data_IF_436891702127
#
_entry.id   IF_436891702127
#
_cell.length_a   1.000
_cell.length_b   1.000
_cell.length_c   1.000
_cell.angle_alpha   90.00
_cell.angle_beta   90.00
_cell.angle_gamma   90.00
#
_symmetry.space_group_name_H-M   'P 1'
#
loop_
_entity.id
_entity.type
_entity.pdbx_description
1 polymer ?
#
# COMPACT_ATOMS: atom_id res chain seq x y z
N UNK A 1 -33.49 68.03 8.27
CA UNK A 1 -33.32 67.16 7.04
C UNK A 1 -33.20 65.39 7.65
N UNK A 2 -33.65 64.72 8.27
CA UNK A 2 -35.37 64.63 8.46
C UNK A 2 -35.58 64.04 7.46
N UNK A 3 -36.46 62.96 7.78
CA UNK A 3 -37.21 62.27 6.70
C UNK A 3 -37.04 60.79 6.19
N UNK A 4 -37.19 59.49 5.72
CA UNK A 4 -38.28 58.89 6.13
C UNK A 4 -38.00 57.73 6.19
N UNK A 5 -38.61 56.07 6.86
CA UNK A 5 -39.37 56.05 7.11
C UNK A 5 -40.73 55.37 6.07
N UNK A 6 -41.07 53.87 6.01
CA UNK A 6 -41.96 53.05 6.13
C UNK A 6 -41.59 52.12 5.43
N UNK A 7 -42.25 50.58 5.76
CA UNK A 7 -43.31 50.54 7.02
C UNK A 7 -43.31 48.91 7.31
N UNK A 8 -43.69 48.49 8.31
CA UNK A 8 -43.68 47.16 8.96
C UNK A 8 -45.39 46.65 8.19
N UNK A 9 -45.59 45.61 8.60
CA UNK A 9 -46.77 45.42 8.63
C UNK A 9 -46.74 43.66 8.60
N UNK A 10 -48.23 43.54 9.72
CA UNK A 10 -48.06 42.21 10.42
C UNK A 10 -48.52 40.64 10.19
N UNK A 11 -48.48 40.46 11.48
CA UNK A 11 -48.57 38.48 11.55
C UNK A 11 -49.86 38.22 10.58
N UNK A 12 -50.62 36.57 10.77
CA UNK A 12 -50.18 35.65 11.48
C UNK A 12 -50.35 34.08 11.45
N UNK A 13 -50.15 33.28 12.01
CA UNK A 13 -50.22 31.35 12.07
C UNK A 13 -50.88 31.40 10.34
N UNK A 14 -50.27 30.66 10.06
CA UNK A 14 -50.83 29.15 8.96
C UNK A 14 -50.17 28.02 9.48
N UNK A 15 -50.08 27.01 9.94
CA UNK A 15 -49.93 25.49 10.16
C UNK A 15 -49.31 25.06 8.40
N UNK A 16 -48.57 24.53 8.44
CA UNK A 16 -48.32 23.50 7.52
C UNK A 16 -47.24 22.56 6.56
N UNK A 17 -46.64 21.73 6.71
CA UNK A 17 -45.46 20.88 5.98
C UNK A 17 -44.10 21.01 6.17
N UNK A 18 -43.55 20.08 5.78
CA UNK A 18 -42.50 19.11 6.84
C UNK A 18 -41.22 19.39 6.63
N UNK A 19 -40.63 19.09 7.76
CA UNK A 19 -39.34 18.69 7.96
C UNK A 19 -38.42 17.73 6.81
N UNK A 20 -37.62 18.41 6.29
CA UNK A 20 -36.46 18.19 4.89
C UNK A 20 -35.73 17.90 5.50
N UNK A 21 -35.30 16.50 6.45
CA UNK A 21 -34.17 16.00 7.23
C UNK A 21 -33.41 15.95 5.46
N UNK A 22 -32.49 16.56 5.47
CA UNK A 22 -31.73 16.22 4.57
C UNK A 22 -30.53 14.73 5.76
N UNK A 23 -31.00 14.08 4.94
CA UNK A 23 -30.05 12.67 5.21
C UNK A 23 -29.27 12.58 3.66
N UNK A 24 -28.55 12.93 3.69
CA UNK A 24 -27.33 13.00 2.99
C UNK A 24 -26.84 11.61 3.12
N UNK A 25 -27.60 10.33 3.06
CA UNK A 25 -27.02 9.33 2.80
C UNK A 25 -24.92 9.08 2.43
N UNK A 26 -24.48 8.76 3.32
CA UNK A 26 -22.78 8.57 2.88
C UNK A 26 -22.87 7.58 2.02
N UNK A 27 -23.58 6.40 1.43
CA UNK A 27 -23.71 5.40 0.18
C UNK A 27 -23.66 5.88 -1.12
N UNK A 28 -23.97 7.11 -0.86
CA UNK A 28 -24.45 8.20 -2.33
C UNK A 28 -22.76 8.62 -3.02
N UNK A 29 -22.17 9.16 -1.95
CA UNK A 29 -20.82 9.25 -2.60
C UNK A 29 -19.65 8.43 -2.73
N UNK A 30 -19.49 7.28 -2.22
CA UNK A 30 -19.10 6.27 -2.39
C UNK A 30 -19.44 5.86 -4.26
N UNK A 31 -20.60 5.62 -4.58
CA UNK A 31 -20.95 5.20 -5.52
C UNK A 31 -19.97 6.41 -6.46
N UNK A 32 -20.56 7.40 -6.25
CA UNK A 32 -20.52 8.63 -7.06
C UNK A 32 -18.47 8.50 -7.59
N UNK A 33 -18.03 8.49 -6.19
CA UNK A 33 -16.79 8.45 -6.54
C UNK A 33 -16.15 7.07 -7.28
N UNK A 34 -16.69 5.88 -6.69
CA UNK A 34 -15.99 4.30 -7.66
C UNK A 34 -16.51 5.33 -8.87
N UNK A 35 -17.64 5.88 -9.46
CA UNK A 35 -17.76 6.03 -10.96
C UNK A 35 -17.27 7.01 -11.82
N UNK A 36 -16.38 7.58 -10.63
CA UNK A 36 -15.42 8.56 -11.63
C UNK A 36 -14.26 8.51 -11.45
N UNK A 37 -13.78 7.26 -10.84
CA UNK A 37 -12.51 6.51 -10.66
C UNK A 37 -12.04 6.01 -12.05
N UNK A 38 -13.60 5.09 -12.41
CA UNK A 38 -13.53 4.17 -13.53
C UNK A 38 -13.58 5.21 -14.81
N UNK A 39 -14.44 6.42 -14.70
CA UNK A 39 -14.22 7.04 -15.84
C UNK A 39 -12.90 7.78 -16.28
N UNK A 40 -12.08 8.31 -14.86
CA UNK A 40 -10.83 8.46 -15.12
C UNK A 40 -9.84 7.53 -15.57
N UNK A 41 -9.59 6.13 -14.82
CA UNK A 41 -9.28 5.34 -15.92
C UNK A 41 -9.53 4.82 -17.29
N UNK A 42 -10.63 4.94 -18.00
CA UNK A 42 -10.72 5.47 -19.10
C UNK A 42 -10.53 6.61 -19.86
N UNK A 43 -10.70 7.87 -19.44
CA UNK A 43 -10.08 9.16 -19.79
C UNK A 43 -9.12 9.04 -20.49
N UNK A 44 -7.92 8.20 -19.92
CA UNK A 44 -6.92 7.96 -20.50
C UNK A 44 -6.66 7.57 -22.08
N UNK A 45 -8.04 7.27 -22.44
CA UNK A 45 -7.86 5.99 -23.58
C UNK A 45 -9.03 7.18 -24.61
N UNK A 46 -9.42 8.47 -24.58
CA UNK A 46 -10.47 9.09 -25.14
C UNK A 46 -9.71 9.72 -26.70
N UNK A 47 -9.15 9.03 -27.39
CA UNK A 47 -9.08 9.14 -28.93
C UNK A 47 -10.86 9.33 -29.45
N UNK A 48 -11.08 10.22 -30.38
CA UNK A 48 -12.67 9.69 -30.60
C UNK A 48 -12.42 9.09 -32.47
N UNK A 49 -12.53 7.72 -32.19
CA UNK A 49 -12.49 6.27 -33.55
C UNK A 49 -12.78 5.58 -32.96
N UNK A 50 -13.40 4.52 -33.42
CA UNK A 50 -12.99 2.76 -33.03
C UNK A 50 -12.22 2.34 -32.78
N UNK A 51 -11.39 2.21 -32.11
CA UNK A 51 -10.85 1.17 -31.16
C UNK A 51 -10.55 -0.36 -32.17
N UNK A 52 -9.58 -0.21 -32.32
CA UNK A 52 -9.32 -1.22 -33.73
C UNK A 52 -8.15 -2.01 -32.33
N UNK A 53 -8.62 -2.78 -31.93
CA UNK A 53 -7.95 -4.32 -31.17
C UNK A 53 -6.81 -4.54 -32.27
N UNK A 54 -5.68 -4.80 -32.00
CA UNK A 54 -4.88 -5.42 -32.75
C UNK A 54 -5.66 -7.29 -32.63
N UNK A 55 -5.38 -7.66 -34.48
CA UNK A 55 -6.36 -8.95 -34.20
C UNK A 55 -6.19 -10.12 -33.24
N UNK A 56 -5.11 -10.11 -32.74
CA UNK A 56 -4.70 -11.36 -31.83
C UNK A 56 -5.16 -11.56 -30.05
N UNK A 57 -5.63 -10.43 -29.53
CA UNK A 57 -6.06 -10.59 -28.32
C UNK A 57 -7.97 -10.04 -28.41
N UNK A 58 -8.79 -10.55 -28.47
CA UNK A 58 -10.09 -10.65 -28.10
C UNK A 58 -10.32 -10.88 -26.90
N UNK A 59 -10.16 -9.84 -25.57
CA UNK A 59 -10.77 -9.92 -24.34
C UNK A 59 -12.27 -9.81 -23.98
N UNK A 60 -12.75 -10.84 -23.57
CA UNK A 60 -14.29 -11.17 -23.66
C UNK A 60 -14.30 -10.75 -22.01
N UNK A 61 -14.52 -9.49 -21.56
CA UNK A 61 -14.35 -9.30 -20.50
C UNK A 61 -16.61 -9.15 -19.79
N UNK A 62 -16.40 -9.49 -18.58
CA UNK A 62 -17.96 -9.57 -18.66
C UNK A 62 -18.29 -7.48 -17.89
N UNK A 63 -19.15 -7.52 -18.55
CA UNK A 63 -19.70 -6.01 -18.77
C UNK A 63 -19.72 -5.60 -16.81
N UNK A 64 -19.51 -4.49 -16.87
CA UNK A 64 -19.17 -3.77 -15.46
C UNK A 64 -20.34 -3.27 -14.95
N UNK A 65 -21.32 -3.59 -14.27
CA UNK A 65 -22.52 -3.21 -13.62
C UNK A 65 -21.85 -1.80 -13.07
N UNK A 66 -22.55 -0.52 -13.73
CA UNK A 66 -22.05 0.60 -12.85
C UNK A 66 -23.04 1.07 -11.79
N UNK A 67 -24.00 0.20 -11.69
CA UNK A 67 -24.90 -0.02 -10.28
C UNK A 67 -24.57 -0.93 -8.94
N UNK A 68 -23.67 -1.28 -9.58
CA UNK A 68 -22.99 -2.67 -8.07
C UNK A 68 -21.97 -2.40 -7.78
N UNK A 69 -21.20 -1.71 -6.63
CA UNK A 69 -20.42 -1.39 -5.91
C UNK A 69 -19.39 -3.51 -5.98
N UNK A 70 -18.52 -3.56 -5.73
CA UNK A 70 -17.65 -4.23 -5.91
C UNK A 70 -17.60 -5.10 -4.77
N UNK A 71 -17.41 -4.13 -3.73
CA UNK A 71 -17.42 -5.03 -2.05
C UNK A 71 -18.49 -3.63 -1.08
N UNK A 72 -19.10 -4.78 -0.48
CA UNK A 72 -20.56 -3.53 -0.02
C UNK A 72 -19.89 -3.71 1.75
N UNK A 73 -19.22 -4.27 1.96
CA UNK A 73 -18.25 -4.58 3.69
C UNK A 73 -17.45 -3.77 3.83
N UNK A 74 -16.72 -3.53 2.94
CA UNK A 74 -15.07 -2.82 3.46
C UNK A 74 -15.42 -1.43 2.36
N UNK A 75 -14.25 -0.53 2.64
CA UNK A 75 -13.98 0.43 2.13
C UNK A 75 -13.20 0.44 1.11
N UNK A 76 -13.50 0.80 -0.31
CA UNK A 76 -12.70 0.22 -1.51
C UNK A 76 -12.00 1.67 -1.98
N UNK A 77 -12.31 2.75 -1.79
CA UNK A 77 -11.45 4.11 -2.01
C UNK A 77 -11.43 5.50 -1.04
N UNK A 78 -9.93 5.33 -1.12
CA UNK A 78 -9.96 6.74 0.11
C UNK A 78 -10.40 8.02 -0.15
N UNK A 79 -10.60 9.13 0.58
CA UNK A 79 -11.29 9.98 0.55
C UNK A 79 -10.26 11.37 -0.17
N UNK A 80 -8.92 10.28 -0.85
CA UNK A 80 -8.28 10.86 -1.78
C UNK A 80 -8.48 10.48 -3.05
N UNK A 81 -9.76 9.55 -3.57
CA UNK A 81 -9.51 8.63 -4.41
C UNK A 81 -8.13 7.74 -4.90
N UNK A 82 -7.54 7.06 -4.00
CA UNK A 82 -6.59 6.21 -4.28
C UNK A 82 -7.40 4.91 -3.83
N UNK A 83 -7.64 3.73 -4.64
CA UNK A 83 -8.45 2.69 -4.40
C UNK A 83 -7.14 1.83 -3.40
N UNK A 84 -8.23 1.26 -2.28
CA UNK A 84 -8.06 0.06 -1.40
C UNK A 84 -7.73 -0.99 -2.25
N UNK A 85 -7.14 -1.83 -2.58
CA UNK A 85 -6.96 -3.25 -3.16
C UNK A 85 -7.57 -4.39 -2.26
N UNK A 86 -8.66 -5.03 -2.74
CA UNK A 86 -9.18 -5.47 -1.91
C UNK A 86 -9.52 -6.88 -3.40
N UNK A 87 -9.74 -8.36 -2.70
CA UNK A 87 -10.22 -8.88 -3.69
C UNK A 87 -11.47 -9.03 -4.39
N UNK A 88 -11.54 -8.97 -5.87
CA UNK A 88 -13.28 -8.23 -6.57
C UNK A 88 -13.26 -6.55 -6.77
N UNK A 89 -12.16 -5.88 -6.61
CA UNK A 89 -11.87 -4.72 -6.68
C UNK A 89 -11.15 -4.57 -7.79
N UNK A 90 -10.53 -5.57 -8.80
CA UNK A 90 -10.03 -5.27 -9.91
C UNK A 90 -10.50 -6.29 -10.83
N UNK A 91 -9.84 -6.11 -12.28
CA UNK A 91 -9.47 -7.92 -13.17
C UNK A 91 -8.31 -7.55 -13.43
N UNK A 92 -8.58 -8.96 -12.95
CA UNK A 92 -6.34 -9.09 -13.23
C UNK A 92 -6.12 -9.49 -14.25
N UNK A 93 -6.80 -9.91 -16.06
CA UNK A 93 -6.23 -9.87 -16.62
C UNK A 93 -6.25 -8.88 -18.20
N UNK A 94 -6.89 -7.35 -17.54
CA UNK A 94 -7.19 -6.31 -17.73
C UNK A 94 -5.93 -5.57 -17.66
N UNK A 95 -5.76 -5.71 -16.21
CA UNK A 95 -4.36 -4.96 -15.91
C UNK A 95 -2.74 -5.77 -16.55
N UNK A 96 -3.53 -7.09 -16.44
CA UNK A 96 -1.71 -7.55 -17.09
C UNK A 96 -1.52 -7.05 -18.25
N UNK A 97 -2.54 -7.09 -18.90
CA UNK A 97 -2.44 -6.37 -20.29
C UNK A 97 -1.70 -5.16 -20.46
N UNK A 98 -2.16 -4.54 -19.55
CA UNK A 98 -1.35 -3.30 -19.42
C UNK A 98 -0.07 -2.54 -19.17
N UNK A 99 -0.07 -3.69 -17.85
CA UNK A 99 1.62 -4.10 -17.73
C UNK A 99 2.42 -4.56 -18.75
N UNK A 100 1.90 -5.85 -18.96
CA UNK A 100 2.72 -6.39 -20.26
C UNK A 100 3.26 -5.54 -21.56
N UNK A 101 2.10 -4.54 -22.25
CA UNK A 101 2.46 -4.09 -23.12
C UNK A 101 3.54 -2.93 -22.69
N UNK A 102 3.52 -2.28 -21.41
CA UNK A 102 4.38 -1.58 -21.26
C UNK A 102 5.79 -2.04 -20.48
N UNK A 103 5.83 -3.42 -20.88
CA UNK A 103 7.07 -4.46 -20.27
C UNK A 103 7.85 -4.18 -19.20
N UNK A 104 6.79 -3.92 -17.95
CA UNK A 104 7.10 -3.84 -16.69
C UNK A 104 7.95 -4.77 -15.96
N UNK A 105 8.76 -3.98 -15.40
CA UNK A 105 9.84 -4.73 -14.77
C UNK A 105 10.13 -4.70 -13.11
N UNK A 106 9.55 -5.28 -11.85
CA UNK A 106 9.47 -5.02 -10.79
C UNK A 106 10.67 -6.08 -10.27
N UNK A 107 10.98 -5.16 -9.03
CA UNK A 107 11.98 -5.24 -7.97
C UNK A 107 11.21 -5.71 -6.77
N UNK A 108 11.57 -6.91 -6.11
CA UNK A 108 11.07 -6.83 -4.67
C UNK A 108 12.57 -7.54 -4.04
N UNK A 109 12.49 -5.85 -3.11
CA UNK A 109 13.37 -6.35 -2.05
C UNK A 109 13.46 -6.82 -1.05
N UNK A 110 14.13 -7.62 -0.16
CA UNK A 110 13.82 -8.48 0.78
C UNK A 110 15.19 -7.70 1.94
N UNK A 111 14.66 -7.37 3.33
CA UNK A 111 15.82 -7.56 3.96
C UNK A 111 16.43 -9.07 5.24
N UNK A 112 17.15 -8.70 6.05
CA UNK A 112 17.49 -10.01 6.57
C UNK A 112 16.63 -10.93 7.51
N UNK A 113 16.91 -11.40 7.65
CA UNK A 113 15.87 -12.85 8.78
C UNK A 113 14.79 -13.41 7.54
N UNK A 114 14.32 -14.60 8.38
CA UNK A 114 13.62 -16.07 8.23
C UNK A 114 14.01 -16.39 7.11
N UNK A 115 12.98 -17.55 6.58
CA UNK A 115 13.25 -19.07 5.91
C UNK A 115 14.00 -18.48 4.54
N UNK A 116 14.87 -18.13 3.53
CA UNK A 116 15.11 -17.88 2.62
C UNK A 116 14.64 -18.40 1.23
N UNK A 117 14.49 -19.59 1.36
CA UNK A 117 14.47 -20.82 0.25
C UNK A 117 12.58 -20.48 0.20
N UNK A 118 11.95 -20.42 1.46
CA UNK A 118 10.64 -20.68 1.26
C UNK A 118 10.05 -19.32 0.90
N UNK A 119 10.10 -18.11 1.33
CA UNK A 119 9.61 -16.81 0.48
C UNK A 119 9.95 -16.99 -1.07
N UNK A 120 11.46 -17.10 -1.36
CA UNK A 120 11.45 -16.85 -3.35
C UNK A 120 10.51 -18.38 -3.78
N UNK A 121 10.75 -19.29 -3.01
CA UNK A 121 9.95 -20.59 -3.80
C UNK A 121 8.27 -20.02 -3.92
N UNK A 122 7.61 -19.83 -2.76
CA UNK A 122 6.45 -18.83 -2.77
C UNK A 122 6.05 -18.28 -3.45
N UNK A 123 7.24 -16.63 -3.80
CA UNK A 123 6.96 -15.26 -4.10
C UNK A 123 7.04 -16.13 -6.00
N UNK A 124 7.69 -16.88 -6.61
CA UNK A 124 7.98 -17.80 -7.90
C UNK A 124 6.45 -18.28 -8.01
N UNK A 125 5.45 -18.86 -6.50
CA UNK A 125 4.46 -19.17 -7.46
C UNK A 125 3.04 -18.30 -7.33
N UNK A 126 3.53 -17.16 -6.75
CA UNK A 126 2.58 -16.13 -6.68
C UNK A 126 2.77 -14.98 -6.63
N UNK A 127 3.95 -14.14 -6.66
CA UNK A 127 4.07 -12.61 -6.91
C UNK A 127 4.36 -12.46 -8.41
N UNK A 128 3.65 -11.55 -9.08
CA UNK A 128 3.98 -10.92 -10.55
C UNK A 128 4.60 -12.46 -11.38
N UNK A 129 3.61 -12.97 -11.42
CA UNK A 129 3.51 -14.26 -12.42
C UNK A 129 3.51 -13.77 -13.41
N UNK A 130 4.43 -14.63 -14.71
CA UNK A 130 3.69 -13.77 -15.93
C UNK A 130 4.33 -12.54 -16.43
N UNK A 131 5.27 -11.55 -15.17
CA UNK A 131 6.08 -10.56 -15.43
C UNK A 131 7.59 -10.38 -15.21
N UNK A 132 8.33 -9.85 -15.16
CA UNK A 132 9.71 -9.62 -15.33
C UNK A 132 10.06 -8.96 -13.84
N UNK A 133 10.73 -9.95 -13.19
CA UNK A 133 11.23 -9.68 -11.72
C UNK A 133 12.44 -9.80 -11.20
N UNK A 134 13.01 -8.88 -10.61
CA UNK A 134 14.31 -9.16 -9.77
C UNK A 134 13.91 -8.92 -8.47
N UNK A 135 14.80 -10.22 -8.07
CA UNK A 135 14.84 -10.45 -6.28
C UNK A 135 15.75 -9.55 -6.03
N UNK A 136 16.01 -9.34 -4.99
CA UNK A 136 16.92 -8.17 -4.36
C UNK A 136 17.26 -8.67 -3.00
N UNK A 137 18.11 -9.34 -2.55
CA UNK A 137 18.33 -10.26 -1.31
C UNK A 137 19.29 -9.53 -0.88
N UNK A 138 18.91 -8.58 0.14
CA UNK A 138 20.18 -8.11 0.90
C UNK A 138 20.45 -9.09 2.56
N UNK A 139 22.29 -8.92 2.06
CA UNK A 139 22.13 -9.99 3.77
C UNK A 139 24.23 -9.65 3.87
N UNK A 140 24.82 -9.75 4.93
CA UNK A 140 25.86 -10.26 5.23
C UNK A 140 26.69 -11.34 4.87
N UNK A 141 25.70 -12.56 4.60
CA UNK A 141 26.11 -13.88 3.89
C UNK A 141 25.75 -14.69 2.73
N UNK A 142 26.29 -13.95 1.69
CA UNK A 142 25.95 -14.21 0.24
C UNK A 142 25.98 -15.90 0.24
N UNK A 143 27.08 -16.62 0.36
CA UNK A 143 26.85 -17.74 0.16
C UNK A 143 25.89 -18.47 0.70
N UNK A 144 24.96 -17.94 2.23
CA UNK A 144 23.82 -18.62 2.21
C UNK A 144 22.75 -18.12 1.47
N UNK A 145 22.69 -17.58 0.67
CA UNK A 145 21.21 -17.26 -0.55
C UNK A 145 21.11 -18.68 -1.04
N UNK A 146 20.12 -19.45 -1.15
CA UNK A 146 19.68 -20.04 -1.65
C UNK A 146 19.38 -20.37 -3.16
N UNK A 147 19.88 -21.60 -3.69
CA UNK A 147 19.67 -21.37 -5.22
C UNK A 147 17.85 -21.69 -6.02
N UNK A 148 17.52 -21.14 -5.80
CA UNK A 148 15.93 -21.37 -6.33
C UNK A 148 15.41 -21.52 -7.69
N UNK A 149 15.09 -22.46 -8.37
CA UNK A 149 14.26 -22.32 -9.73
C UNK A 149 13.78 -21.21 -10.02
N UNK A 150 14.06 -20.53 -10.95
CA UNK A 150 13.45 -18.97 -11.28
C UNK A 150 12.55 -19.05 -12.63
N UNK A 151 11.34 -19.05 -13.08
CA UNK A 151 10.32 -18.91 -14.23
C UNK A 151 11.62 -17.74 -15.25
N UNK A 152 11.22 -17.53 -16.34
CA UNK A 152 11.77 -17.14 -17.37
C UNK A 152 11.97 -15.59 -17.13
N UNK A 153 12.41 -14.56 -17.70
CA UNK A 153 12.19 -12.81 -17.02
C UNK A 153 12.61 -12.92 -15.42
N UNK A 154 12.79 -13.52 -14.61
CA UNK A 154 13.21 -13.52 -13.37
C UNK A 154 14.75 -13.79 -13.30
N UNK A 155 15.18 -13.38 -12.13
CA UNK A 155 16.62 -13.34 -11.56
C UNK A 155 16.81 -12.94 -10.03
N UNK A 156 17.81 -13.35 -9.42
CA UNK A 156 18.31 -12.54 -7.86
C UNK A 156 18.91 -12.15 -7.87
N UNK A 157 19.22 -11.05 -7.51
CA UNK A 157 20.95 -10.29 -7.01
C UNK A 157 20.78 -10.49 -5.45
N UNK A 158 21.83 -10.66 -5.16
CA UNK A 158 22.34 -10.66 -4.02
C UNK A 158 23.32 -9.67 -3.53
N UNK A 159 22.83 -8.61 -2.80
CA UNK A 159 23.44 -7.46 -2.47
C UNK A 159 23.69 -7.65 -0.89
N UNK A 160 25.10 -7.29 -1.08
CA UNK A 160 26.30 -7.56 0.61
C UNK A 160 25.67 -6.13 1.62
N UNK A 161 25.38 -6.52 2.16
CA UNK A 161 25.23 -5.44 3.36
C UNK A 161 25.76 -5.85 4.55
N UNK A 162 26.41 -4.53 5.95
CA UNK A 162 26.55 -4.95 6.91
C UNK A 162 25.55 -5.37 8.05
N UNK A 163 25.66 -6.26 8.19
CA UNK A 163 24.86 -6.31 9.68
C UNK A 163 24.64 -5.08 10.93
N UNK A 164 23.70 -5.24 11.41
CA UNK A 164 23.80 -4.63 12.60
C UNK A 164 23.63 -5.12 13.97
N UNK A 165 24.36 -4.73 15.23
CA UNK A 165 24.37 -5.31 16.63
C UNK A 165 22.40 -5.55 17.05
N UNK A 166 21.40 -4.64 16.46
CA UNK A 166 20.73 -5.22 17.32
C UNK A 166 19.47 -5.00 15.59
N UNK A 167 18.71 -6.23 15.86
CA UNK A 167 17.23 -5.93 15.08
C UNK A 167 16.96 -4.65 14.56
N UNK A 168 16.71 -3.76 15.76
CA UNK A 168 15.98 -2.44 15.78
C UNK A 168 16.81 -1.51 14.45
N UNK A 169 17.97 -1.42 14.49
CA UNK A 169 19.10 -1.21 13.99
C UNK A 169 18.83 -1.64 12.38
N UNK A 170 18.76 -3.15 11.96
CA UNK A 170 18.58 -3.47 10.71
C UNK A 170 17.52 -3.39 10.43
N UNK A 171 16.31 -2.90 11.28
CA UNK A 171 15.20 -2.61 10.57
C UNK A 171 14.87 -0.73 10.42
N UNK A 172 15.90 -0.23 11.30
CA UNK A 172 15.81 1.00 10.67
C UNK A 172 16.94 1.57 9.09
N UNK A 173 18.43 0.67 9.51
CA UNK A 173 18.91 0.61 8.39
C UNK A 173 18.38 0.18 6.66
N UNK A 174 17.21 -0.45 7.03
CA UNK A 174 16.60 -0.83 5.70
C UNK A 174 16.39 0.27 4.84
N UNK A 175 15.80 1.59 5.39
CA UNK A 175 15.40 2.56 4.75
C UNK A 175 16.82 3.64 3.79
N UNK A 176 17.56 2.96 4.50
CA UNK A 176 19.25 3.79 4.17
C UNK A 176 19.58 2.98 3.11
N UNK A 177 19.16 1.42 3.22
CA UNK A 177 19.76 0.77 2.16
C UNK A 177 19.02 0.78 0.95
N UNK A 178 18.16 0.71 1.08
CA UNK A 178 17.25 0.87 -0.26
C UNK A 178 17.39 1.93 -0.51
N UNK A 179 17.34 3.14 -0.04
CA UNK A 179 17.66 4.79 -0.72
C UNK A 179 18.69 4.54 -1.54
N UNK A 180 19.95 4.71 -0.66
CA UNK A 180 21.05 3.91 -1.45
C UNK A 180 21.63 3.17 -2.68
N UNK A 181 20.34 2.14 -2.70
CA UNK A 181 20.32 0.92 -3.72
C UNK A 181 18.95 1.57 -5.36
N UNK A 182 18.21 2.51 -4.41
CA UNK A 182 17.78 3.39 -5.30
C UNK A 182 18.52 4.19 -6.76
N UNK A 183 19.62 4.60 -5.81
CA UNK A 183 20.49 5.92 -6.87
C UNK A 183 21.23 4.88 -7.28
N UNK A 184 22.00 3.62 -7.27
CA UNK A 184 22.90 3.09 -7.12
C UNK A 184 22.49 2.07 -8.65
N UNK A 185 21.35 1.24 -8.17
CA UNK A 185 20.77 0.58 -9.55
C UNK A 185 19.53 0.13 -9.46
N UNK A 186 18.49 0.70 -8.89
CA UNK A 186 17.08 0.12 -9.19
C UNK A 186 16.59 0.91 -10.17
N UNK A 187 17.06 2.36 -10.13
CA UNK A 187 16.05 3.31 -11.25
C UNK A 187 16.91 2.83 -12.75
N UNK A 188 17.77 2.27 -12.98
CA UNK A 188 18.38 1.28 -14.11
C UNK A 188 17.71 -0.22 -14.01
N UNK A 189 17.15 -0.56 -13.38
CA UNK A 189 16.71 -2.02 -13.94
C UNK A 189 15.18 -2.28 -13.51
N UNK A 190 14.35 -1.92 -12.80
CA UNK A 190 12.74 -1.75 -12.72
C UNK A 190 12.31 -0.61 -12.44
N UNK A 191 11.35 -0.91 -12.79
CA UNK A 191 9.94 0.11 -13.38
C UNK A 191 9.69 0.08 -11.58
N UNK A 192 9.29 -0.23 -10.96
CA UNK A 192 8.52 -0.26 -9.70
C UNK A 192 9.47 -1.40 -9.06
N UNK A 193 9.45 -1.02 -7.06
CA UNK A 193 10.22 -1.12 -6.31
C UNK A 193 8.80 -1.91 -5.56
N UNK A 194 9.01 -3.13 -4.66
CA UNK A 194 8.06 -3.61 -3.71
C UNK A 194 8.81 -3.94 -2.21
N UNK A 195 8.82 -3.63 -1.96
CA UNK A 195 9.47 -3.67 -0.15
C UNK A 195 8.54 -4.28 1.11
N UNK A 196 9.18 -5.63 1.29
CA UNK A 196 8.78 -6.65 1.70
C UNK A 196 9.72 -7.09 3.15
N UNK A 197 8.71 -7.74 4.09
CA UNK A 197 9.79 -8.19 5.29
C UNK A 197 10.36 -9.35 5.09
N UNK A 198 10.60 -10.69 5.68
CA UNK A 198 11.25 -11.44 5.17
C UNK A 198 10.50 -13.00 6.17
N UNK A 199 9.68 -12.21 6.69
CA UNK A 199 9.58 -13.41 7.79
C UNK A 199 7.87 -14.00 7.34
N UNK A 200 7.87 -14.14 6.20
CA UNK A 200 6.50 -14.08 5.01
C UNK A 200 6.75 -14.98 4.33
N UNK A 201 5.70 -15.60 4.01
CA UNK A 201 5.27 -16.23 2.77
C UNK A 201 4.09 -16.07 1.85
N UNK A 202 4.41 -16.16 0.70
CA UNK A 202 3.43 -15.80 -0.37
C UNK A 202 2.64 -17.29 -0.45
N UNK A 203 0.87 -16.93 -0.53
CA UNK A 203 -0.18 -17.97 -0.09
C UNK A 203 -0.73 -17.84 -1.44
N UNK A 204 -1.09 -16.52 -1.77
CA UNK A 204 -2.06 -16.67 -3.25
C UNK A 204 -1.93 -15.37 -3.81
N UNK A 205 -2.08 -15.23 -5.33
CA UNK A 205 -1.93 -14.22 -5.91
C UNK A 205 -1.22 -12.73 -4.97
N UNK A 206 -0.05 -12.12 -6.14
CA UNK A 206 0.32 -10.98 -5.28
C UNK A 206 0.51 -10.25 -6.95
N UNK A 207 0.26 -9.65 -7.78
CA UNK A 207 0.36 -8.91 -8.52
C UNK A 207 0.08 -7.84 -9.57
N UNK A 208 0.23 -7.21 -10.46
CA UNK A 208 0.01 -5.89 -10.68
C UNK A 208 -1.22 -4.69 -10.58
N UNK A 209 -1.73 -5.35 -9.96
CA UNK A 209 -2.73 -4.69 -9.16
C UNK A 209 -2.23 -4.04 -8.15
N UNK A 210 -1.38 -3.97 -7.42
CA UNK A 210 -0.45 -3.76 -6.15
C UNK A 210 0.11 -1.86 -6.68
N UNK A 211 0.96 -2.64 -8.03
CA UNK A 211 1.48 -1.33 -8.90
C UNK A 211 1.25 0.01 -8.71
N UNK A 212 1.71 1.09 -8.16
CA UNK A 212 1.01 2.69 -8.62
C UNK A 212 2.36 3.22 -8.46
N UNK A 213 2.39 4.88 -8.30
CA UNK A 213 3.65 5.67 -7.96
C UNK A 213 3.91 5.21 -6.48
N UNK A 214 2.71 4.99 -5.43
CA UNK A 214 3.22 4.86 -4.05
C UNK A 214 2.24 4.50 -3.59
N UNK A 215 2.53 3.13 -2.47
CA UNK A 215 1.62 2.45 -1.89
C UNK A 215 1.68 2.07 -0.37
N UNK A 216 1.15 2.14 0.60
CA UNK A 216 1.30 1.43 1.61
C UNK A 216 -0.16 0.01 1.91
N UNK A 217 0.72 -0.46 2.68
CA UNK A 217 -0.18 -1.81 3.50
C UNK A 217 -0.79 -1.02 4.72
N UNK A 218 -2.24 -1.64 4.37
CA UNK A 218 -3.08 -1.40 6.14
C UNK A 218 -2.52 -2.60 6.81
N UNK A 219 -2.19 -1.96 8.11
CA UNK A 219 -2.14 -3.31 8.74
C UNK A 219 -2.91 -4.19 9.65
N UNK A 220 -2.73 -5.43 9.65
CA UNK A 220 -3.41 -6.42 9.85
C UNK A 220 -4.19 -6.11 11.48
N UNK A 221 -3.56 -5.78 12.08
CA UNK A 221 -4.40 -5.61 13.56
C UNK A 221 -5.29 -4.28 13.68
N UNK A 222 -4.71 -3.43 12.82
CA UNK A 222 -5.59 -1.73 12.96
C UNK A 222 -6.27 -1.36 11.71
N UNK A 223 -6.60 -2.21 10.73
CA UNK A 223 -7.75 -1.81 9.86
C UNK A 223 -9.04 -1.84 10.02
N UNK A 224 -9.64 -2.28 11.08
CA UNK A 224 -11.01 -1.67 11.76
C UNK A 224 -10.91 -0.96 13.21
N UNK A 225 -9.52 -0.41 13.79
CA UNK A 225 -9.82 0.52 14.58
C UNK A 225 -9.65 1.85 14.29
N UNK A 226 -10.22 2.36 15.21
CA UNK A 226 -10.11 3.72 15.54
C UNK A 226 -8.76 4.60 15.33
N UNK A 227 -8.99 5.72 15.02
CA UNK A 227 -7.21 6.63 14.62
C UNK A 227 -6.97 6.79 15.87
N UNK A 228 -7.65 6.96 17.23
CA UNK A 228 -7.13 7.11 18.06
C UNK A 228 -5.81 6.03 18.93
N UNK A 229 -7.04 4.55 18.53
CA UNK A 229 -6.25 3.53 19.22
C UNK A 229 -4.83 3.07 18.24
N UNK A 230 -4.92 3.59 17.05
CA UNK A 230 -3.50 3.41 16.49
C UNK A 230 -2.32 4.11 17.34
N UNK A 231 -1.04 3.51 17.07
CA UNK A 231 -0.01 3.02 18.03
C UNK A 231 0.92 4.02 17.14
N UNK A 232 0.64 4.96 17.01
CA UNK A 232 1.64 6.50 16.26
C UNK A 232 2.62 6.68 17.41
N UNK A 233 3.68 6.96 16.55
CA UNK A 233 4.39 7.92 17.66
C UNK A 233 3.97 9.72 18.48
N UNK A 234 3.54 9.32 19.65
CA UNK A 234 2.78 10.19 20.24
C UNK A 234 3.75 11.29 21.06
N UNK A 235 4.81 11.23 21.14
CA UNK A 235 5.47 12.32 21.90
C UNK A 235 6.44 13.40 20.80
N UNK A 236 6.10 14.83 21.03
CA UNK A 236 5.98 15.43 20.00
C UNK A 236 7.64 16.03 19.50
N UNK A 237 9.12 14.83 20.41
CA UNK A 237 9.93 15.66 19.95
C UNK A 237 10.15 14.37 19.13
N UNK A 238 9.46 13.32 18.38
CA UNK A 238 10.20 13.08 17.68
C UNK A 238 9.56 13.09 15.90
N UNK A 239 10.19 13.27 15.19
CA UNK A 239 9.70 13.28 13.37
C UNK A 239 8.75 12.57 13.04
N UNK A 240 8.66 11.32 13.91
CA UNK A 240 7.44 10.67 14.03
C UNK A 240 6.59 10.82 13.84
N UNK A 241 6.16 12.28 15.02
CA UNK A 241 4.98 12.61 15.60
C UNK A 241 3.77 12.50 14.94
N UNK A 242 2.31 11.93 15.51
CA UNK A 242 1.25 12.21 14.90
C UNK A 242 0.31 12.40 15.98
N UNK A 243 -0.55 13.45 15.89
CA UNK A 243 -1.33 13.95 16.91
C UNK A 243 -2.66 12.60 17.04
N UNK A 244 -3.60 12.63 17.84
CA UNK A 244 -4.56 11.72 18.16
C UNK A 244 -5.30 12.29 17.06
N UNK A 245 -6.12 13.30 17.07
CA UNK A 245 -6.77 13.97 15.75
C UNK A 245 -6.20 13.32 14.53
N UNK A 246 -5.43 13.34 13.95
CA UNK A 246 -5.11 12.84 12.93
C UNK A 246 -4.38 11.49 12.39
N UNK A 247 -4.47 11.04 11.28
CA UNK A 247 -4.31 9.53 10.77
C UNK A 247 -5.39 9.39 9.96
N UNK A 248 -5.13 8.52 8.57
CA UNK A 248 -5.99 7.85 7.93
C UNK A 248 -6.58 6.65 8.23
N UNK A 249 -4.87 5.92 7.98
CA UNK A 249 -4.92 4.64 8.61
C UNK A 249 -3.71 4.31 9.31
N UNK A 250 -3.41 3.18 10.11
CA UNK A 250 -2.34 2.34 10.28
C UNK A 250 -1.75 1.71 9.14
N UNK A 251 -0.35 1.94 8.43
CA UNK A 251 -0.13 1.45 7.64
C UNK A 251 1.11 0.29 8.16
N UNK A 252 1.40 -0.72 7.88
CA UNK A 252 2.44 -1.94 8.25
C UNK A 252 3.66 -1.57 7.70
N UNK A 253 4.77 -1.25 8.61
CA UNK A 253 5.99 -1.37 7.96
C UNK A 253 6.53 -2.35 7.10
N UNK A 254 6.01 -4.01 7.43
CA UNK A 254 6.78 -4.68 6.38
C UNK A 254 6.50 -5.13 5.07
N UNK A 255 5.23 -4.40 4.42
CA UNK A 255 5.12 -3.89 2.92
C UNK A 255 4.46 -2.59 2.67
N UNK A 256 5.40 -2.10 1.65
CA UNK A 256 5.39 -0.75 0.78
C UNK A 256 5.80 -0.68 -0.28
N UNK A 257 5.61 0.13 -0.94
CA UNK A 257 6.24 0.11 -2.42
C UNK A 257 5.62 1.04 -3.63
N UNK A 258 6.14 1.14 -4.78
CA UNK A 258 5.97 2.17 -5.49
C UNK A 258 6.75 2.12 -7.12
N UNK A 259 6.87 3.43 -7.83
CA UNK A 259 7.88 3.85 -8.68
C UNK A 259 9.30 3.79 -7.87
N UNK A 260 10.16 3.68 -8.49
CA UNK A 260 11.40 3.47 -7.89
C UNK A 260 12.07 5.14 -7.65
N UNK A 261 11.39 5.89 -8.03
CA UNK A 261 11.64 7.39 -7.50
C UNK A 261 10.66 7.86 -6.36
N UNK A 262 9.40 7.38 -6.50
CA UNK A 262 8.62 7.85 -5.31
C UNK A 262 9.17 6.65 -4.03
N UNK A 263 9.50 5.40 -4.15
CA UNK A 263 10.30 4.66 -3.28
C UNK A 263 11.61 5.27 -2.85
N UNK A 264 12.39 5.70 -3.24
CA UNK A 264 13.52 7.06 -3.24
C UNK A 264 12.99 7.60 -2.30
N UNK A 265 12.17 8.49 -2.54
CA UNK A 265 11.63 9.67 -1.88
C UNK A 265 11.15 9.49 -0.56
N UNK A 266 10.23 8.05 -0.34
CA UNK A 266 10.02 8.01 0.95
C UNK A 266 11.14 7.19 1.79
N UNK A 267 12.03 6.47 1.44
CA UNK A 267 13.14 5.52 2.27
C UNK A 267 14.31 6.65 2.64
N UNK A 268 14.50 7.64 1.81
CA UNK A 268 15.48 9.03 1.92
C UNK A 268 14.93 9.77 3.39
N UNK A 269 13.67 9.80 2.76
CA UNK A 269 12.58 11.20 3.80
C UNK A 269 12.76 10.16 5.51
N UNK A 270 12.61 8.92 5.54
CA UNK A 270 12.37 8.42 6.87
C UNK A 270 13.61 7.99 7.39
N UNK A 271 14.92 7.81 6.14
CA UNK A 271 16.59 7.87 6.89
C UNK A 271 16.71 8.76 7.23
N UNK A 272 16.31 9.96 6.81
CA UNK A 272 16.56 11.39 7.40
C UNK A 272 15.48 11.54 8.80
N UNK A 273 14.53 11.89 8.93
CA UNK A 273 14.08 11.58 9.84
C UNK A 273 14.41 10.96 11.05
N UNK A 274 14.93 9.84 10.69
CA UNK A 274 15.50 8.91 11.85
C UNK A 274 16.70 9.32 12.46
N UNK A 275 17.62 9.80 11.53
CA UNK A 275 18.87 10.46 11.79
C UNK A 275 18.11 11.76 12.59
N UNK A 276 17.93 12.43 12.63
CA UNK A 276 17.37 13.18 13.52
C UNK A 276 17.13 13.08 14.69
N UNK A 277 15.73 12.17 14.84
CA UNK A 277 15.83 11.16 15.99
C UNK A 277 16.61 10.78 16.66
N UNK A 278 17.36 9.75 16.38
CA UNK A 278 18.71 9.62 16.77
C UNK A 278 19.68 10.83 17.44
N UNK A 279 20.03 11.98 16.41
CA UNK A 279 20.46 12.76 17.50
C UNK A 279 20.25 13.70 18.29
N UNK A 280 18.74 13.54 18.65
CA UNK A 280 17.74 14.01 19.30
C UNK A 280 17.62 12.99 20.71
N UNK A 281 18.53 12.12 20.81
CA UNK A 281 18.06 10.97 21.75
C UNK A 281 17.07 10.28 21.85
N UNK A 282 16.34 9.96 20.89
CA UNK A 282 15.07 9.56 20.74
C UNK A 282 15.04 8.34 19.49
N UNK A 283 13.80 7.21 19.69
CA UNK A 283 13.91 6.38 19.03
C UNK A 283 12.26 6.08 19.02
N UNK A 284 12.05 6.35 17.89
CA UNK A 284 9.95 5.96 17.27
C UNK A 284 9.66 5.00 18.01
N UNK A 285 8.18 4.68 18.73
CA UNK A 285 7.85 3.88 19.40
C UNK A 285 7.71 2.31 18.26
N UNK A 286 7.76 2.23 17.20
CA UNK A 286 7.57 1.44 16.01
C UNK A 286 8.57 1.43 15.08
N UNK A 287 9.80 2.43 15.45
CA UNK A 287 10.61 2.15 14.84
C UNK A 287 10.69 3.40 13.21
N UNK A 288 10.79 2.53 12.12
CA UNK A 288 10.96 2.49 10.85
C UNK A 288 9.42 2.71 10.51
N UNK A 289 8.53 1.91 11.18
CA UNK A 289 6.77 2.25 10.61
C UNK A 289 6.03 3.04 10.79
N UNK A 290 6.86 4.06 12.26
CA UNK A 290 6.59 5.03 13.01
C UNK A 290 6.99 6.18 11.79
N UNK A 291 7.74 6.28 11.54
CA UNK A 291 8.44 7.53 10.12
C UNK A 291 7.62 6.97 8.64
N UNK A 292 7.40 5.77 8.33
CA UNK A 292 6.83 5.39 6.99
C UNK A 292 5.08 5.77 7.52
N UNK A 293 4.37 5.63 8.37
CA UNK A 293 2.67 6.62 8.86
C UNK A 293 3.28 7.79 9.00
N UNK A 294 4.03 8.72 9.42
CA UNK A 294 4.01 9.93 9.68
C UNK A 294 4.62 10.74 7.85
N UNK A 295 5.03 9.65 7.15
CA UNK A 295 5.45 10.18 5.95
C UNK A 295 4.08 9.84 4.91
N UNK A 296 3.81 8.83 4.91
CA UNK A 296 1.95 8.27 4.25
C UNK A 296 0.94 9.58 5.13
N UNK A 297 1.39 9.82 6.19
CA UNK A 297 -0.42 11.01 6.34
C UNK A 297 0.39 12.17 5.67
N UNK A 298 1.17 12.66 5.64
CA UNK A 298 2.02 13.51 4.57
C UNK A 298 2.10 13.39 2.68
N UNK A 299 1.98 12.21 2.83
CA UNK A 299 2.43 12.51 1.31
C UNK A 299 1.33 11.07 0.71
N UNK A 300 0.45 10.86 0.80
CA UNK A 300 -0.83 10.23 0.36
C UNK A 300 -0.66 9.14 -0.84
N UNK A 301 -0.48 7.96 -0.64
CA UNK A 301 -0.53 6.75 -1.46
C UNK A 301 -1.81 6.76 -2.37
N UNK A 302 -0.99 6.53 -3.97
CA UNK A 302 -1.98 6.67 -4.72
C UNK A 302 -2.67 5.09 -4.92
N UNK A 303 -2.63 4.02 -4.33
CA UNK A 303 -2.77 2.71 -3.64
C UNK A 303 -2.67 2.33 -2.32
N UNK A 304 -3.74 1.55 -1.75
CA UNK A 304 -3.93 0.95 -0.05
C UNK A 304 -4.48 -0.49 -0.43
N UNK A 305 -2.92 -1.05 0.00
CA UNK A 305 -3.42 -2.60 -0.10
C UNK A 305 -4.27 -3.15 1.39
N UNK A 306 -5.20 -3.48 0.96
CA UNK A 306 -5.98 -4.55 2.21
C UNK A 306 -4.74 -4.87 2.42
N UNK A 307 -5.40 -5.92 3.99
CA UNK A 307 -4.93 -6.56 4.82
C UNK A 307 -4.67 -8.14 4.40
N UNK A 308 -5.44 -8.16 2.92
CA UNK A 308 -5.08 -9.52 2.16
C UNK A 308 -4.00 -9.87 1.90
N UNK A 309 -3.17 -8.66 1.96
CA UNK A 309 -1.44 -8.17 0.97
C UNK A 309 -0.91 -8.19 2.37
N UNK A 310 -0.95 -8.50 3.72
CA UNK A 310 -0.29 -9.00 4.55
C UNK A 310 -0.89 -9.21 5.95
N UNK A 311 -0.76 -10.44 6.41
CA UNK A 311 -1.44 -11.29 7.51
C UNK A 311 -0.87 -11.93 8.33
N UNK A 312 -1.31 -11.85 9.40
CA UNK A 312 -0.99 -12.98 10.04
C UNK A 312 -2.23 -13.80 10.78
N UNK A 313 -2.06 -15.15 10.27
CA UNK A 313 -3.69 -16.12 10.44
C UNK A 313 -3.59 -16.81 12.11
N UNK A 314 -2.32 -16.86 12.43
CA UNK A 314 -2.04 -17.48 13.61
C UNK A 314 -2.71 -16.72 14.58
N UNK A 315 -2.17 -15.05 14.47
CA UNK A 315 -2.80 -14.42 15.81
C UNK A 315 -4.30 -13.89 15.50
N UNK A 316 -4.71 -13.68 14.28
CA UNK A 316 -5.98 -13.15 13.72
C UNK A 316 -6.89 -13.64 13.36
N UNK A 317 -7.01 -15.21 12.92
CA UNK A 317 -7.33 -16.22 12.23
C UNK A 317 -7.88 -15.65 10.48
N UNK A 318 -8.86 -15.90 10.13
CA UNK A 318 -9.39 -15.56 8.75
C UNK A 318 -10.75 -15.23 8.84
N UNK A 319 -10.96 -14.25 8.93
CA UNK A 319 -12.47 -13.14 8.66
C UNK A 319 -12.80 -13.18 8.29
N UNK A 320 -13.78 -13.53 7.85
CA UNK A 320 -15.13 -13.22 6.54
C UNK A 320 -14.51 -12.30 5.69
N UNK A 321 -14.27 -11.07 6.04
CA UNK A 321 -13.99 -10.41 5.15
C UNK A 321 -12.80 -10.29 4.55
N UNK A 322 -11.72 -10.90 5.02
CA UNK A 322 -10.34 -11.50 4.28
C UNK A 322 -11.08 -12.37 2.86
N UNK A 323 -11.04 -12.11 1.61
CA UNK A 323 -11.56 -13.62 0.85
C UNK A 323 -10.58 -14.02 0.30
N UNK A 324 -9.14 -13.47 0.62
CA UNK A 324 -7.70 -13.81 0.23
C UNK A 324 -7.18 -13.88 1.23
N UNK A 325 -5.81 -15.18 1.59
CA UNK A 325 -4.70 -14.37 2.33
C UNK A 325 -3.43 -14.51 1.77
N UNK A 326 -2.92 -13.34 1.08
CA UNK A 326 -2.16 -13.58 -0.21
C UNK A 326 -0.42 -13.35 0.55
N UNK A 327 -0.36 -12.51 1.48
CA UNK A 327 1.33 -13.02 1.97
C UNK A 327 1.25 -12.90 3.17
N UNK A 328 1.27 -14.03 4.08
CA UNK A 328 1.15 -14.37 5.36
C UNK A 328 2.86 -14.63 6.06
N UNK A 329 2.35 -13.85 7.92
CA UNK A 329 3.12 -14.23 8.71
C UNK A 329 3.94 -15.73 8.49
N UNK A 330 4.93 -16.12 8.71
CA UNK A 330 5.54 -17.69 8.68
C UNK A 330 5.15 -17.64 10.73
N UNK A 331 4.78 -18.58 10.96
CA UNK A 331 4.86 -18.72 12.77
C UNK A 331 6.21 -18.83 13.24
N UNK A 332 6.03 -18.11 14.21
CA UNK A 332 7.89 -17.67 14.81
C UNK A 332 7.84 -18.33 16.35
N UNK A 333 8.99 -18.49 16.98
CA UNK A 333 9.34 -18.60 18.24
C UNK A 333 10.10 -17.17 18.52
N UNK A 334 10.06 -15.99 18.70
CA UNK A 334 10.86 -14.63 19.16
C UNK A 334 12.09 -15.15 19.55
N UNK A 335 11.67 -15.78 20.50
CA UNK A 335 12.90 -16.05 21.43
C UNK A 335 14.37 -16.29 20.65
N UNK A 336 14.35 -17.40 19.70
CA UNK A 336 15.13 -18.00 18.88
C UNK A 336 16.18 -17.56 17.68
N UNK A 337 15.42 -16.55 17.49
CA UNK A 337 15.63 -15.83 16.40
C UNK A 337 16.28 -14.35 16.56
N UNK A 338 16.14 -13.73 17.58
CA UNK A 338 16.53 -12.17 18.06
C UNK A 338 17.32 -12.36 18.61
N UNK A 339 17.80 -13.98 19.31
CA UNK A 339 18.89 -14.34 19.82
C UNK A 339 20.50 -14.57 19.03
N UNK A 340 20.83 -14.46 17.98
CA UNK A 340 21.76 -14.78 17.21
C UNK A 340 21.83 -13.42 16.51
#
# INVERSE_FOLDING_TARGET
WSWGSRSALSWPFSSGSPAVRARASCDSLQCIAACFVTQHLLHLAESPGPLVCSPSCQLTCRRVALLRCSRNDVLVLTPWLAPIVWEGTFNTDILNEQFRLRNTTIGLTRTEGGDRELFLQTAEKHFMVGHRVTYYVFTDRPAAVPRVPLGEGRRVVVLEVLGGPRWQDVSMQRMAVISRFCEQRFLREVDYLVCADVDMKFRDHVGVEILSPLFGTLHPSFYGAARKDFTYERRPRSQAHIPRDQGDFYYMGALFGGSVAEVHRLTSACHQAMAIDQANGIEAVWHDESHLNRYLLDHKPTKVLSPEYLWDQQLLGWPRVMKKLRFVAVPKNHQDIRAT
#
